data_IF_566248438942
#
_entry.id   IF_566248438942
#
_cell.length_a   1.000
_cell.length_b   1.000
_cell.length_c   1.000
_cell.angle_alpha   90.00
_cell.angle_beta   90.00
_cell.angle_gamma   90.00
#
_symmetry.space_group_name_H-M   'P 1'
#
loop_
_entity.id
_entity.type
_entity.pdbx_description
1 polymer ?
#
# COMPACT_ATOMS: atom_id res chain seq x y z
N UNK A 1 -14.35 57.70 -58.12
CA UNK A 1 -12.91 57.53 -58.71
C UNK A 1 -12.43 56.12 -57.69
N UNK A 2 -12.95 55.10 -58.02
CA UNK A 2 -12.78 53.82 -57.35
C UNK A 2 -11.23 53.15 -56.97
N UNK A 3 -11.04 53.23 -55.73
CA UNK A 3 -10.25 52.38 -55.35
C UNK A 3 -10.56 51.55 -53.92
N UNK A 4 -9.55 50.20 -54.42
CA UNK A 4 -10.41 49.01 -53.83
C UNK A 4 -9.35 48.78 -52.90
N UNK A 5 -10.42 47.97 -51.84
CA UNK A 5 -9.45 47.07 -50.22
C UNK A 5 -8.88 45.88 -50.96
N UNK A 6 -7.99 45.89 -50.57
CA UNK A 6 -6.83 44.59 -50.88
C UNK A 6 -7.34 43.75 -49.68
N UNK A 7 -7.83 42.80 -50.24
CA UNK A 7 -8.45 41.43 -49.20
C UNK A 7 -6.80 40.79 -49.25
N UNK A 8 -6.19 40.95 -48.08
CA UNK A 8 -4.68 40.31 -47.69
C UNK A 8 -5.19 38.89 -47.81
N UNK A 9 -4.91 37.61 -48.23
CA UNK A 9 -4.90 36.49 -48.29
C UNK A 9 -3.83 35.61 -47.70
N UNK A 10 -4.16 35.23 -46.10
CA UNK A 10 -3.03 34.72 -45.57
C UNK A 10 -3.49 33.44 -45.95
N UNK A 11 -2.53 32.89 -46.59
CA UNK A 11 -1.86 31.45 -47.03
C UNK A 11 -1.44 30.87 -45.76
N UNK A 12 -2.39 30.18 -45.15
CA UNK A 12 -1.78 29.13 -44.04
C UNK A 12 -0.75 28.13 -45.08
N UNK A 13 0.90 28.12 -44.33
CA UNK A 13 1.47 27.08 -44.85
C UNK A 13 1.26 25.94 -43.93
N UNK A 14 0.52 24.66 -44.50
CA UNK A 14 0.31 23.51 -43.41
C UNK A 14 1.46 23.05 -43.64
N UNK A 15 2.57 23.11 -42.32
CA UNK A 15 3.71 22.62 -42.15
C UNK A 15 3.22 20.92 -41.89
N UNK A 16 2.83 20.35 -42.85
CA UNK A 16 3.32 19.05 -43.17
C UNK A 16 4.90 18.32 -41.92
N UNK A 17 4.45 18.16 -40.69
CA UNK A 17 5.22 17.47 -40.15
C UNK A 17 5.47 15.80 -40.10
N UNK A 18 6.21 15.73 -40.76
CA UNK A 18 6.55 14.13 -40.92
C UNK A 18 6.51 13.69 -39.97
N UNK A 19 5.94 12.99 -39.56
CA UNK A 19 5.95 11.73 -38.45
C UNK A 19 6.86 11.09 -39.19
N UNK A 20 8.23 10.81 -39.00
CA UNK A 20 8.90 10.47 -39.20
C UNK A 20 9.00 9.23 -37.99
N UNK A 21 8.01 7.83 -38.34
CA UNK A 21 8.25 7.12 -37.32
C UNK A 21 9.81 6.38 -37.37
N UNK A 22 10.15 6.99 -36.31
CA UNK A 22 11.88 6.30 -36.09
C UNK A 22 11.11 5.16 -35.16
N UNK A 23 11.12 4.49 -35.55
CA UNK A 23 11.44 3.11 -35.28
C UNK A 23 12.50 2.89 -33.85
N UNK A 24 12.25 3.43 -33.08
CA UNK A 24 12.78 3.45 -32.13
C UNK A 24 13.54 1.98 -31.64
N UNK A 25 14.94 1.73 -32.11
CA UNK A 25 15.78 0.74 -32.10
C UNK A 25 15.31 0.68 -30.36
N UNK A 26 15.44 0.11 -29.93
CA UNK A 26 14.98 -0.67 -28.42
C UNK A 26 16.12 -1.86 -28.07
N UNK A 27 16.78 -2.00 -26.81
CA UNK A 27 18.14 -2.84 -26.11
C UNK A 27 19.03 -2.42 -26.77
N UNK A 28 19.60 -0.70 -26.80
CA UNK A 28 20.91 -0.45 -27.10
C UNK A 28 21.86 -0.68 -26.04
N UNK A 29 22.97 -0.38 -26.27
CA UNK A 29 24.47 -0.08 -25.21
C UNK A 29 24.47 1.06 -25.32
N UNK A 30 25.45 2.27 -24.99
CA UNK A 30 26.53 2.93 -24.92
C UNK A 30 28.04 2.25 -24.96
N UNK A 31 28.54 3.04 -25.38
CA UNK A 31 29.90 3.37 -25.59
C UNK A 31 30.98 2.46 -24.60
N UNK A 32 30.25 1.93 -23.45
CA UNK A 32 30.53 1.65 -22.27
C UNK A 32 30.39 0.19 -22.04
N UNK A 33 29.14 -0.22 -22.99
CA UNK A 33 28.35 -1.39 -22.51
C UNK A 33 27.12 -1.55 -21.74
N UNK A 34 27.08 -0.07 -21.45
CA UNK A 34 25.47 -0.04 -20.22
C UNK A 34 24.48 -0.09 -21.19
N UNK A 35 23.49 -0.09 -20.53
CA UNK A 35 22.08 0.12 -21.42
C UNK A 35 21.90 1.29 -21.80
N UNK A 36 21.45 1.75 -22.82
CA UNK A 36 20.93 3.45 -22.96
C UNK A 36 20.07 3.41 -24.02
N UNK A 37 18.90 4.44 -23.73
CA UNK A 37 17.76 4.31 -24.80
C UNK A 37 16.01 3.55 -23.74
N UNK A 38 15.99 3.57 -25.17
CA UNK A 38 14.48 2.84 -25.14
C UNK A 38 14.34 1.35 -24.41
N UNK A 39 14.26 0.78 -23.52
CA UNK A 39 14.32 -0.66 -23.39
C UNK A 39 12.88 -1.56 -23.77
N UNK A 40 12.95 -2.79 -24.07
CA UNK A 40 12.00 -3.69 -24.14
C UNK A 40 12.33 -5.16 -23.54
N UNK A 41 12.05 -5.33 -22.76
CA UNK A 41 11.87 -7.18 -21.92
C UNK A 41 11.03 -7.61 -22.49
N UNK A 42 10.73 -9.15 -22.60
CA UNK A 42 10.02 -10.12 -23.10
C UNK A 42 9.92 -11.06 -22.07
N UNK A 43 8.95 -11.64 -22.22
CA UNK A 43 8.42 -13.08 -21.31
C UNK A 43 9.11 -13.98 -22.52
N UNK A 44 10.06 -15.02 -21.79
CA UNK A 44 10.76 -16.15 -22.50
C UNK A 44 10.02 -17.07 -23.09
N UNK A 45 8.80 -17.46 -22.96
CA UNK A 45 7.86 -18.51 -23.49
C UNK A 45 7.29 -17.46 -25.18
N UNK A 46 6.24 -16.61 -24.57
CA UNK A 46 5.27 -16.08 -25.03
C UNK A 46 5.63 -14.72 -26.40
N UNK A 47 7.21 -14.71 -26.41
CA UNK A 47 7.49 -13.53 -26.56
C UNK A 47 7.13 -11.98 -26.54
N UNK A 48 6.03 -11.87 -25.54
CA UNK A 48 5.45 -10.48 -25.47
C UNK A 48 6.10 -9.85 -24.62
N UNK A 49 5.60 -8.89 -24.52
CA UNK A 49 6.60 -7.28 -24.21
C UNK A 49 6.03 -7.72 -22.46
N UNK A 50 6.89 -8.02 -21.71
CA UNK A 50 6.91 -7.59 -20.45
C UNK A 50 7.06 -6.24 -19.71
N UNK A 51 8.11 -5.88 -20.08
CA UNK A 51 8.32 -4.12 -19.66
C UNK A 51 8.99 -3.86 -21.01
N UNK A 52 8.59 -2.09 -21.04
CA UNK A 52 9.13 -0.87 -21.66
C UNK A 52 9.56 -0.09 -20.43
N UNK A 53 10.64 0.93 -21.13
CA UNK A 53 11.20 1.81 -20.21
C UNK A 53 12.71 2.47 -21.12
N UNK A 54 13.23 3.40 -20.04
CA UNK A 54 14.11 4.16 -20.88
C UNK A 54 15.54 3.96 -19.59
N UNK A 55 16.64 3.58 -20.05
CA UNK A 55 18.27 3.69 -19.41
C UNK A 55 18.76 4.40 -19.68
N UNK A 56 19.54 5.32 -18.98
CA UNK A 56 20.46 6.23 -19.46
C UNK A 56 21.79 5.76 -18.54
N UNK A 57 22.59 5.32 -19.38
CA UNK A 57 24.20 5.12 -19.07
C UNK A 57 23.93 3.93 -18.02
N UNK A 58 22.72 3.05 -18.38
CA UNK A 58 22.68 1.66 -17.38
C UNK A 58 21.52 1.83 -16.07
N UNK A 59 21.34 3.40 -15.82
CA UNK A 59 20.71 3.54 -14.76
C UNK A 59 18.80 3.60 -15.45
N UNK A 60 17.70 3.15 -14.95
CA UNK A 60 16.21 3.61 -15.18
C UNK A 60 16.21 4.88 -14.86
N UNK A 61 15.54 5.43 -15.81
CA UNK A 61 15.39 7.41 -16.10
C UNK A 61 13.40 6.98 -16.29
N UNK A 62 12.61 7.65 -15.97
CA UNK A 62 11.43 8.19 -16.28
C UNK A 62 10.13 6.61 -15.93
N UNK A 63 9.35 6.21 -16.41
CA UNK A 63 8.19 5.78 -16.12
C UNK A 63 8.51 4.26 -17.17
N UNK A 64 8.51 3.07 -16.33
CA UNK A 64 8.67 1.88 -17.15
C UNK A 64 7.13 1.72 -16.83
N UNK A 65 6.19 0.87 -17.75
CA UNK A 65 5.34 0.52 -18.20
C UNK A 65 5.31 -1.26 -18.16
N UNK A 66 5.01 -2.21 -17.72
CA UNK A 66 4.82 -3.27 -17.26
C UNK A 66 3.57 -4.17 -17.45
N UNK A 67 3.84 -5.00 -18.42
CA UNK A 67 2.36 -6.04 -18.83
C UNK A 67 2.21 -7.16 -18.23
N UNK A 68 1.12 -7.68 -18.63
CA UNK A 68 0.74 -8.87 -18.24
C UNK A 68 1.33 -10.09 -19.27
N UNK A 69 1.28 -11.22 -18.77
CA UNK A 69 1.47 -12.29 -20.33
C UNK A 69 -0.01 -13.18 -21.12
N UNK A 70 -0.83 -11.75 -21.67
CA UNK A 70 -1.69 -12.05 -22.23
C UNK A 70 -1.69 -11.76 -23.64
N UNK A 71 -2.44 -12.46 -24.26
CA UNK A 71 -3.04 -11.80 -25.57
C UNK A 71 -3.06 -9.97 -25.65
N UNK A 72 -3.32 -9.91 -24.69
CA UNK A 72 -4.24 -8.56 -24.03
C UNK A 72 -3.41 -7.39 -24.18
N UNK A 73 -2.16 -8.03 -23.50
CA UNK A 73 -0.52 -7.30 -23.08
C UNK A 73 -1.60 -5.96 -22.05
N UNK A 74 -2.36 -6.30 -20.86
CA UNK A 74 -2.68 -5.12 -20.45
C UNK A 74 -1.78 -4.44 -19.26
N UNK A 75 -1.68 -3.40 -18.84
CA UNK A 75 -0.72 -2.83 -18.31
C UNK A 75 -1.07 -2.84 -16.59
N UNK A 76 0.01 -3.42 -16.09
CA UNK A 76 -0.59 -4.40 -14.89
C UNK A 76 0.39 -3.50 -13.81
N UNK A 77 1.47 -2.83 -14.17
CA UNK A 77 1.78 -1.89 -13.30
C UNK A 77 2.73 -1.06 -13.87
N UNK A 78 3.23 0.52 -13.21
CA UNK A 78 3.72 1.73 -13.65
C UNK A 78 4.88 1.56 -12.45
N UNK A 79 5.95 2.00 -13.02
CA UNK A 79 6.93 3.08 -12.17
C UNK A 79 7.86 3.94 -12.50
N UNK A 80 7.47 4.97 -11.65
CA UNK A 80 8.33 6.22 -12.31
C UNK A 80 9.82 6.66 -11.66
N UNK A 81 10.78 6.06 -12.34
CA UNK A 81 11.86 6.33 -11.79
C UNK A 81 12.46 7.79 -11.02
N UNK A 82 13.10 8.02 -10.17
CA UNK A 82 13.56 9.74 -9.50
C UNK A 82 14.83 9.56 -10.49
N UNK A 83 14.95 11.11 -11.01
CA UNK A 83 16.41 11.37 -11.51
C UNK A 83 17.40 11.03 -10.51
N UNK A 84 17.00 11.76 -9.68
CA UNK A 84 17.69 12.06 -8.03
C UNK A 84 18.25 11.43 -6.95
N UNK A 85 17.76 10.12 -7.25
CA UNK A 85 17.93 9.07 -6.53
C UNK A 85 17.81 7.77 -6.82
N UNK A 86 17.45 6.40 -5.76
CA UNK A 86 17.38 5.11 -6.47
C UNK A 86 15.80 5.40 -5.91
N UNK A 87 14.87 6.02 -5.73
CA UNK A 87 13.38 5.63 -5.76
C UNK A 87 12.72 5.96 -7.00
N UNK A 88 11.48 4.99 -6.92
CA UNK A 88 10.31 4.73 -7.83
C UNK A 88 9.13 5.10 -7.00
N UNK A 89 8.22 5.86 -8.14
CA UNK A 89 6.90 6.06 -7.52
C UNK A 89 6.33 4.42 -8.27
N UNK A 90 5.84 3.68 -7.73
CA UNK A 90 4.51 2.51 -7.90
C UNK A 90 3.51 2.37 -8.12
N UNK A 91 2.54 2.43 -9.14
CA UNK A 91 1.65 2.00 -8.85
C UNK A 91 0.99 0.36 -9.88
N UNK A 92 0.33 -0.23 -9.14
CA UNK A 92 -0.48 -1.83 -9.92
C UNK A 92 -1.74 -1.44 -10.00
N UNK A 93 -2.26 -2.14 -11.08
CA UNK A 93 -2.89 -1.79 -11.51
C UNK A 93 -3.80 -3.94 -11.62
N UNK A 94 -5.47 -3.52 -11.30
CA UNK A 94 -6.39 -5.06 -12.41
C UNK A 94 -5.89 -4.64 -13.32
N UNK A 95 -6.97 -6.32 -14.58
CA UNK A 95 -7.22 -6.00 -15.56
C UNK A 95 -8.11 -4.99 -16.06
N UNK A 96 -8.30 -4.41 -15.54
CA UNK A 96 -9.68 -3.23 -16.40
C UNK A 96 -8.88 -2.07 -16.07
N UNK A 97 -7.54 -1.68 -15.30
CA UNK A 97 -6.87 -0.61 -15.60
C UNK A 97 -7.34 0.40 -13.99
N UNK A 98 -7.87 -0.41 -13.69
CA UNK A 98 -8.38 0.17 -11.91
C UNK A 98 -6.92 0.14 -10.87
N UNK A 99 -6.40 1.27 -10.43
CA UNK A 99 -5.56 1.17 -9.45
C UNK A 99 -5.84 -0.27 -8.11
N UNK A 100 -4.77 -0.44 -7.98
CA UNK A 100 -5.10 -1.75 -6.62
C UNK A 100 -4.36 -1.32 -5.63
N UNK A 101 -2.97 -0.60 -6.13
CA UNK A 101 -2.00 -0.14 -4.57
C UNK A 101 -1.00 0.76 -5.28
N UNK A 102 -0.95 1.93 -4.83
CA UNK A 102 0.80 2.53 -5.10
C UNK A 102 1.32 2.88 -3.64
N UNK A 103 2.44 3.62 -4.05
CA UNK A 103 3.73 4.17 -3.00
C UNK A 103 4.95 3.99 -3.20
N UNK A 104 5.65 4.47 -2.78
CA UNK A 104 7.19 4.52 -2.99
C UNK A 104 8.59 3.32 -2.76
N UNK A 105 9.16 3.52 -3.55
CA UNK A 105 9.95 2.22 -3.40
C UNK A 105 11.52 2.72 -3.26
N UNK A 106 12.09 2.54 -2.46
CA UNK A 106 13.78 2.99 -2.50
C UNK A 106 14.64 1.85 -2.32
N UNK A 107 15.77 1.48 -3.00
CA UNK A 107 16.59 0.05 -2.95
C UNK A 107 15.95 -1.49 -3.83
N UNK A 108 14.59 -0.85 -4.47
CA UNK A 108 13.58 -2.60 -4.37
C UNK A 108 12.88 -2.83 -3.46
N UNK A 109 12.94 -1.99 -2.12
CA UNK A 109 12.33 -1.50 -0.66
C UNK A 109 10.82 -0.82 -0.84
N UNK A 110 10.02 -1.42 -0.70
CA UNK A 110 8.70 -0.40 0.20
C UNK A 110 9.10 0.84 0.62
N UNK A 111 8.81 1.95 0.89
CA UNK A 111 9.47 3.06 1.87
C UNK A 111 7.99 3.53 1.67
N UNK A 112 7.95 4.46 3.29
CA UNK A 112 6.55 5.78 3.23
C UNK A 112 5.48 4.69 3.31
N UNK A 113 4.59 5.43 2.98
CA UNK A 113 3.28 5.29 2.74
C UNK A 113 2.90 4.13 1.77
N UNK A 114 2.14 2.91 1.49
CA UNK A 114 1.65 2.65 0.81
C UNK A 114 0.25 2.65 0.72
N UNK A 115 -0.75 2.54 -0.45
CA UNK A 115 -2.27 2.85 0.02
C UNK A 115 -2.51 1.70 -0.99
N UNK A 116 -3.73 0.67 -0.24
CA UNK A 116 -4.10 0.03 -1.60
C UNK A 116 -5.86 -0.11 -1.52
N UNK A 117 -6.41 -0.11 -2.65
CA UNK A 117 -7.97 0.72 -2.97
C UNK A 117 -8.72 -0.87 -2.88
N UNK A 118 -10.26 -0.55 -2.74
CA UNK A 118 -11.20 -1.67 -2.59
C UNK A 118 -11.29 -1.87 -4.43
N UNK A 119 -11.49 -3.04 -4.58
CA UNK A 119 -11.83 -3.41 -6.13
C UNK A 119 -12.51 -2.30 -6.65
N UNK A 120 -12.37 -2.11 -8.15
CA UNK A 120 -12.64 -1.12 -8.97
C UNK A 120 -12.99 0.28 -8.49
N UNK A 121 -12.56 0.26 -7.44
CA UNK A 121 -12.76 2.02 -6.82
C UNK A 121 -11.85 2.51 -6.73
N UNK A 122 -12.21 4.03 -6.56
CA UNK A 122 -10.79 5.18 -6.24
C UNK A 122 -11.01 5.43 -4.12
N UNK A 123 -11.74 4.48 -3.63
CA UNK A 123 -11.63 4.81 -2.35
C UNK A 123 -10.31 3.82 -1.64
N UNK A 124 -9.76 4.14 -0.97
CA UNK A 124 -8.52 3.80 -0.01
C UNK A 124 -9.47 2.00 1.02
N UNK A 125 -8.66 1.11 0.70
CA UNK A 125 -8.98 -0.06 1.75
C UNK A 125 -7.57 0.45 2.82
N UNK A 126 -6.48 0.75 2.37
CA UNK A 126 -5.89 0.16 3.25
C UNK A 126 -4.48 1.09 3.21
N UNK A 127 -4.19 1.95 4.37
CA UNK A 127 -2.89 2.79 4.33
C UNK A 127 -1.78 2.02 5.07
N UNK A 128 -0.50 1.63 5.02
CA UNK A 128 0.80 0.79 5.32
C UNK A 128 1.77 2.16 5.42
N UNK A 129 2.68 2.04 6.46
CA UNK A 129 3.71 2.69 6.43
C UNK A 129 4.89 2.07 6.30
N UNK A 130 5.77 2.12 5.49
CA UNK A 130 7.11 1.33 5.22
C UNK A 130 8.25 1.82 5.86
N UNK A 131 9.59 0.96 6.44
CA UNK A 131 10.64 1.88 6.42
C UNK A 131 11.80 0.52 6.10
N UNK A 132 12.20 0.79 4.84
CA UNK A 132 13.77 0.09 4.38
C UNK A 132 12.26 -1.81 4.27
N UNK A 133 11.36 -1.35 3.64
CA UNK A 133 10.47 -2.89 3.11
C UNK A 133 10.08 -3.43 4.85
N UNK A 134 10.12 -2.72 5.58
CA UNK A 134 9.59 -3.58 6.91
C UNK A 134 8.34 -2.76 7.30
N UNK A 135 7.05 -3.09 7.60
CA UNK A 135 6.33 -2.17 7.93
C UNK A 135 6.56 -1.83 9.25
N UNK A 136 6.26 -0.40 9.43
CA UNK A 136 6.69 0.14 10.23
C UNK A 136 5.70 1.51 10.54
N UNK A 137 5.54 1.85 12.02
CA UNK A 137 3.78 2.69 12.16
C UNK A 137 3.08 2.20 11.86
N UNK A 138 1.89 3.25 11.81
CA UNK A 138 0.42 2.84 11.90
C UNK A 138 0.37 2.30 10.48
N UNK A 139 -0.63 1.34 10.28
CA UNK A 139 -1.70 1.02 9.41
C UNK A 139 -2.91 1.17 10.09
N UNK A 140 -4.09 1.53 8.84
CA UNK A 140 -5.16 1.98 8.72
C UNK A 140 -5.87 1.39 7.95
N UNK A 141 -7.00 0.34 8.07
CA UNK A 141 -7.65 -0.55 7.15
C UNK A 141 -9.43 0.60 6.90
N UNK A 142 -10.19 0.83 6.31
CA UNK A 142 -11.19 1.33 5.54
C UNK A 142 -12.20 0.75 5.12
N UNK A 143 -13.20 1.14 5.87
CA UNK A 143 -14.81 0.28 4.85
C UNK A 143 -14.65 1.20 3.83
N UNK A 144 -15.85 0.43 2.79
CA UNK A 144 -16.06 0.85 1.44
C UNK A 144 -16.44 2.11 1.43
N UNK A 145 -17.09 2.78 2.68
CA UNK A 145 -17.57 4.15 2.77
C UNK A 145 -16.33 4.98 2.91
N UNK A 146 -15.37 4.71 3.38
CA UNK A 146 -14.07 5.53 3.56
C UNK A 146 -13.51 5.66 5.04
N UNK A 147 -14.80 5.23 5.55
CA UNK A 147 -14.66 5.41 7.64
C UNK A 147 -13.07 4.43 7.91
N UNK A 148 -12.66 4.48 9.15
CA UNK A 148 -12.01 3.61 9.19
C UNK A 148 -12.81 2.66 9.88
N UNK A 149 -11.88 1.02 9.81
CA UNK A 149 -12.73 0.18 10.60
C UNK A 149 -11.67 -0.59 11.21
N UNK A 150 -10.19 -0.12 10.97
CA UNK A 150 -8.79 -1.15 11.95
C UNK A 150 -7.98 0.23 11.83
N UNK A 151 -7.21 0.19 13.09
CA UNK A 151 -5.94 0.91 13.14
C UNK A 151 -5.14 0.22 13.91
N UNK A 152 -3.61 0.25 13.54
CA UNK A 152 -3.10 -0.91 14.46
C UNK A 152 -1.46 -0.22 14.15
N UNK A 153 -0.27 -0.20 15.37
CA UNK A 153 0.63 -0.28 15.12
C UNK A 153 1.42 -1.41 14.65
N UNK A 154 2.55 -1.78 13.76
CA UNK A 154 3.89 -2.10 13.29
C UNK A 154 5.10 -1.60 14.01
N UNK A 155 6.20 -2.66 13.89
CA UNK A 155 7.07 -2.67 14.54
C UNK A 155 7.90 -3.83 13.87
N UNK A 156 8.76 -3.38 13.12
CA UNK A 156 9.48 -4.59 12.40
C UNK A 156 8.65 -5.61 11.77
N UNK A 157 7.33 -5.25 10.98
CA UNK A 157 6.64 -6.35 10.31
C UNK A 157 5.74 -6.65 11.68
N UNK A 158 6.23 -6.63 12.90
CA UNK A 158 5.09 -7.09 14.13
C UNK A 158 4.01 -6.14 14.48
N UNK A 159 2.75 -6.69 14.95
CA UNK A 159 2.11 -5.90 15.47
C UNK A 159 2.56 -5.38 17.15
N UNK A 160 2.61 -3.97 17.45
CA UNK A 160 3.17 -3.59 18.33
C UNK A 160 3.11 -2.09 18.79
N UNK A 161 1.99 -1.85 19.92
CA UNK A 161 1.11 -0.78 20.23
C UNK A 161 0.13 -0.48 20.32
N UNK A 162 -0.57 0.28 19.99
CA UNK A 162 -2.34 0.54 20.46
C UNK A 162 -2.92 -0.49 19.18
N UNK A 163 -4.29 -0.87 19.10
CA UNK A 163 -5.11 -1.62 18.21
C UNK A 163 -6.28 -1.01 18.42
N UNK A 164 -6.93 -0.23 17.15
CA UNK A 164 -8.77 0.12 17.82
C UNK A 164 -9.40 -0.59 16.85
N UNK A 165 -10.32 -1.47 16.16
CA UNK A 165 -11.47 -1.53 15.57
C UNK A 165 -12.50 -1.04 16.10
N UNK A 166 -13.31 -0.72 14.84
CA UNK A 166 -14.81 0.15 14.49
C UNK A 166 -15.69 -0.25 14.14
N UNK A 167 -16.43 -0.21 14.29
CA UNK A 167 -17.63 -0.51 13.10
C UNK A 167 -18.56 0.79 12.34
N UNK A 168 -18.63 0.61 10.85
CA UNK A 168 -19.13 1.69 10.01
C UNK A 168 -19.99 2.43 10.86
N UNK A 169 -20.37 2.56 11.51
CA UNK A 169 -20.86 3.97 12.55
C UNK A 169 -19.58 4.73 13.48
N UNK A 170 -18.60 4.12 13.54
CA UNK A 170 -17.52 4.70 14.00
C UNK A 170 -17.43 4.42 15.89
N UNK A 171 -18.57 3.31 16.02
CA UNK A 171 -18.47 2.85 17.15
C UNK A 171 -16.96 2.04 17.51
N UNK A 172 -16.46 1.96 18.56
CA UNK A 172 -15.42 1.12 18.63
C UNK A 172 -15.66 -0.27 19.49
N UNK A 173 -15.46 -0.79 18.92
CA UNK A 173 -15.83 -2.74 19.19
C UNK A 173 -14.11 -3.12 20.03
N UNK A 174 -13.25 -2.24 20.30
CA UNK A 174 -12.00 -2.87 20.42
C UNK A 174 -11.18 -2.10 20.77
N UNK A 175 -10.77 -1.64 21.95
CA UNK A 175 -9.46 -1.03 22.50
C UNK A 175 -8.19 -2.19 22.89
N UNK A 176 -7.40 -2.69 22.61
CA UNK A 176 -6.00 -3.19 22.68
C UNK A 176 -4.83 -2.65 22.28
N UNK A 177 -3.83 -3.01 23.29
CA UNK A 177 -2.37 -3.39 22.95
C UNK A 177 -1.46 -4.52 22.53
N UNK A 178 -0.66 -4.85 21.76
CA UNK A 178 -0.31 -5.30 21.52
C UNK A 178 1.36 -5.41 21.34
N UNK A 179 2.31 -6.04 21.82
CA UNK A 179 3.72 -5.96 21.71
C UNK A 179 4.42 -7.81 20.87
N UNK A 180 4.99 -7.34 19.66
CA UNK A 180 5.14 -8.67 18.89
C UNK A 180 4.41 -9.68 18.53
N UNK A 181 2.96 -8.97 17.68
CA UNK A 181 1.99 -9.92 17.56
C UNK A 181 0.97 -10.11 18.58
N UNK A 182 1.51 -9.82 19.63
CA UNK A 182 0.92 -10.76 21.20
C UNK A 182 0.07 -9.51 22.07
N UNK A 183 -1.47 -10.07 22.62
CA UNK A 183 -2.08 -9.07 23.33
C UNK A 183 -1.09 -8.77 24.27
N UNK A 184 -0.85 -7.53 24.70
CA UNK A 184 -0.59 -7.28 25.69
C UNK A 184 -0.21 -5.59 26.55
N UNK A 185 -1.07 -5.75 27.92
CA UNK A 185 -1.70 -4.42 28.75
C UNK A 185 -3.25 -4.40 28.38
N UNK A 186 -3.67 -3.55 28.18
CA UNK A 186 -5.27 -3.14 28.86
C UNK A 186 -5.85 -3.22 27.39
N UNK A 187 -7.10 -4.05 27.48
CA UNK A 187 -8.04 -4.59 26.77
C UNK A 187 -9.89 -4.43 26.98
N UNK A 188 -10.22 -3.54 26.19
CA UNK A 188 -11.58 -2.62 26.46
C UNK A 188 -12.11 -3.37 25.30
N UNK A 189 -13.39 -4.24 25.18
CA UNK A 189 -14.23 -4.91 24.31
C UNK A 189 -15.83 -4.39 24.25
N UNK A 190 -16.09 -3.90 23.28
CA UNK A 190 -18.02 -3.37 23.33
C UNK A 190 -18.48 -3.82 22.25
N UNK A 191 -19.98 -3.75 22.51
CA UNK A 191 -20.93 -4.34 21.32
C UNK A 191 -20.84 -3.20 20.35
N UNK A 192 -21.86 -3.08 19.20
CA UNK A 192 -22.28 -2.94 18.09
C UNK A 192 -23.30 -1.31 18.85
N UNK A 193 -23.36 -1.38 20.00
CA UNK A 193 -24.18 -0.19 20.59
C UNK A 193 -23.01 0.62 21.39
N UNK A 194 -21.68 0.25 21.43
CA UNK A 194 -20.47 1.18 22.03
C UNK A 194 -20.61 0.67 23.90
N UNK A 195 -21.74 -0.58 24.01
CA UNK A 195 -21.56 -0.57 25.50
C UNK A 195 -20.95 -1.67 25.79
N UNK A 196 -19.28 -1.19 26.76
CA UNK A 196 -18.92 -2.15 27.13
C UNK A 196 -19.00 -3.64 27.86
N UNK A 197 -18.51 -4.28 27.36
CA UNK A 197 -18.87 -5.84 27.49
C UNK A 197 -17.94 -6.49 28.09
N UNK A 198 -16.89 -6.40 27.75
CA UNK A 198 -16.08 -6.83 29.12
C UNK A 198 -14.55 -5.97 28.55
N UNK A 199 -13.85 -5.44 30.09
CA UNK A 199 -12.20 -5.02 29.97
C UNK A 199 -11.36 -5.85 31.17
N UNK A 200 -10.37 -5.87 30.75
CA UNK A 200 -8.81 -6.63 31.72
C UNK A 200 -7.93 -6.02 30.84
N UNK A 201 -6.65 -7.00 31.57
CA UNK A 201 -5.57 -7.03 31.33
C UNK A 201 -5.51 -8.50 30.40
N UNK A 202 -4.10 -7.85 29.48
CA UNK A 202 -3.26 -9.39 28.85
C UNK A 202 -1.80 -9.10 29.36
N UNK A 203 -1.37 -10.03 29.70
CA UNK A 203 0.20 -10.19 29.32
C UNK A 203 0.30 -11.48 28.93
N UNK A 204 1.52 -11.40 28.04
CA UNK A 204 1.56 -12.73 26.97
C UNK A 204 0.57 -13.51 26.52
N UNK A 205 -0.29 -12.32 25.47
CA UNK A 205 -1.68 -13.15 25.22
C UNK A 205 -2.48 -13.74 26.15
N UNK A 206 -2.20 -13.79 27.54
CA UNK A 206 -3.04 -14.13 28.33
C UNK A 206 -3.92 -13.35 28.98
N UNK A 207 -4.76 -13.46 29.15
CA UNK A 207 -6.02 -12.52 30.57
C UNK A 207 -5.03 -13.11 31.86
N UNK A 208 -4.74 -11.70 32.00
CA UNK A 208 -3.91 -11.34 33.89
C UNK A 208 -4.93 -10.34 34.45
N UNK A 209 -4.77 -10.71 36.05
CA UNK A 209 -5.69 -9.91 36.83
C UNK A 209 -7.19 -9.83 36.70
N UNK A 210 -7.36 -9.19 37.38
CA UNK A 210 -8.62 -8.57 37.45
C UNK A 210 -9.79 -8.58 35.46
N UNK A 211 -10.33 -9.21 35.39
CA UNK A 211 -11.68 -9.05 33.98
C UNK A 211 -12.87 -8.63 34.90
N UNK A 212 -13.48 -7.79 33.84
CA UNK A 212 -14.81 -7.20 34.17
C UNK A 212 -16.04 -7.56 32.99
N UNK A 213 -17.09 -8.12 33.43
CA UNK A 213 -17.92 -8.29 31.82
C UNK A 213 -19.03 -7.79 32.76
N UNK A 214 -19.77 -7.17 31.40
CA UNK A 214 -20.69 -6.51 31.89
C UNK A 214 -21.83 -6.68 30.53
N UNK A 215 -23.01 -6.25 31.10
CA UNK A 215 -24.20 -6.11 30.24
C UNK A 215 -25.15 -5.25 30.50
N UNK A 216 -25.47 -5.24 29.36
CA UNK A 216 -26.76 -3.37 29.52
C UNK A 216 -25.83 -2.21 30.24
N UNK A 217 -24.34 -2.23 30.47
CA UNK A 217 -23.65 -1.75 31.18
C UNK A 217 -23.60 -1.65 32.55
N UNK A 218 -23.95 -2.65 33.06
CA UNK A 218 -23.99 -3.05 34.27
C UNK A 218 -22.80 -4.23 34.61
N UNK A 219 -22.07 -4.18 35.61
CA UNK A 219 -21.06 -5.18 36.11
C UNK A 219 -21.81 -6.74 36.32
N UNK A 220 -21.56 -7.43 35.81
CA UNK A 220 -22.32 -8.63 36.28
C UNK A 220 -21.63 -10.12 36.61
N UNK A 221 -20.39 -9.85 36.11
CA UNK A 221 -18.94 -10.59 36.65
C UNK A 221 -17.96 -10.04 36.61
N UNK A 222 -17.23 -9.86 37.85
CA UNK A 222 -15.64 -10.32 38.20
C UNK A 222 -14.94 -11.30 38.30
N UNK A 223 -14.03 -11.50 37.38
CA UNK A 223 -12.60 -12.83 37.48
C UNK A 223 -11.51 -12.41 38.03
N UNK A 224 -10.75 -12.66 38.82
CA UNK A 224 -9.29 -12.60 38.81
C UNK A 224 -8.78 -14.51 37.55
N UNK A 225 -8.35 -13.83 36.60
CA UNK A 225 -7.81 -14.45 35.93
C UNK A 225 -6.19 -14.33 35.46
N UNK A 226 -5.70 -13.74 37.03
CA UNK A 226 -4.32 -14.26 36.97
C UNK A 226 -4.24 -15.69 37.20
N UNK A 227 -3.56 -16.40 35.97
CA UNK A 227 -2.96 -17.60 36.63
C UNK A 227 -2.43 -17.87 38.05
N UNK A 228 -2.87 -18.63 38.94
CA UNK A 228 -1.71 -19.04 40.00
C UNK A 228 -0.50 -18.81 39.26
N UNK A 229 0.41 -18.27 39.78
CA UNK A 229 1.95 -18.97 38.85
C UNK A 229 2.03 -19.76 40.03
N UNK A 230 2.07 -20.86 39.02
CA UNK A 230 2.42 -22.74 39.79
C UNK A 230 3.55 -22.49 40.59
N UNK A 231 2.82 -21.96 41.89
CA UNK A 231 3.50 -23.58 43.12
C UNK A 231 4.70 -23.78 42.60
N UNK A 232 5.49 -23.05 42.88
CA UNK A 232 6.93 -23.63 43.01
C UNK A 232 7.21 -23.89 44.54
N UNK A 233 5.94 -25.27 45.34
CA UNK A 233 6.22 -25.50 46.64
C UNK A 233 6.87 -26.68 46.16
N UNK A 234 8.42 -26.98 46.23
CA UNK A 234 9.03 -27.73 46.53
C UNK A 234 7.95 -29.60 46.74
N UNK A 235 8.55 -30.13 46.02
CA UNK A 235 9.08 -31.57 46.66
C UNK A 235 10.36 -32.18 46.19
N UNK A 236 11.13 -32.31 47.79
CA UNK A 236 12.64 -32.72 47.93
C UNK A 236 11.56 -34.14 46.81
N UNK A 237 13.16 -34.64 46.66
CA UNK A 237 14.13 -35.25 47.08
C UNK A 237 15.54 -35.63 46.52
#
# INVERSE_FOLDING_TARGET
>A
MKVFYKKGIFILMFLNLFCLNAQTDFNKLDEKGKKHGVWRGFFEGSKRPRYEGTFEHGKEVGVFNFYDDTKAKSLIATREFSAKDNSAYTIFYDQNKNKVSEGKVVNKLFEGQWKYYHQASKNIMTTENYVNGKLEGLRTVFYPSGKIAEEINYKNNLKNGFYKKYTEKGIVLEESMFKNNIYSGLAIFSDTNGNIVSKGQFVNGKKSGVWQFFEKGKLVKEMNMSFPENATKSKNN
#
